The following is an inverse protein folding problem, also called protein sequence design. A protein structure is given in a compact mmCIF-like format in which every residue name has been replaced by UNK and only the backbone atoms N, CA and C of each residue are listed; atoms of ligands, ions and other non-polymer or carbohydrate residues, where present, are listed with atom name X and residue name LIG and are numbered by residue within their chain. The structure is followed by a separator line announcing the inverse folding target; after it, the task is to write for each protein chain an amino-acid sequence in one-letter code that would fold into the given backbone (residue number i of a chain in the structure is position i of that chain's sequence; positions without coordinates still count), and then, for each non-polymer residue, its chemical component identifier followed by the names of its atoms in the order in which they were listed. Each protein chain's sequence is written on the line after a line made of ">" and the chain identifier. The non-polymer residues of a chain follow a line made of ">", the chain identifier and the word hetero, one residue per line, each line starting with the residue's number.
data_IF_314097401697
#
_entry.id   IF_314097401697
#
_cell.length_a   1.000
_cell.length_b   1.000
_cell.length_c   1.000
_cell.angle_alpha   90.00
_cell.angle_beta   90.00
_cell.angle_gamma   90.00
#
_symmetry.space_group_name_H-M   'P 1'
#
loop_
_entity.id
_entity.type
_entity.pdbx_description
1 polymer ?
#
# COMPACT_ATOMS: atom_id res chain seq x y z
N UNK A 1 9.92 -19.99 -9.13
CA UNK A 1 11.31 -19.00 -8.54
C UNK A 1 12.86 -19.60 -8.73
N UNK A 2 12.94 -20.88 -8.58
CA UNK A 2 13.76 -21.10 -8.47
C UNK A 2 14.91 -21.05 -10.14
N UNK A 3 14.41 -21.70 -11.30
CA UNK A 3 14.86 -21.16 -12.32
C UNK A 3 15.21 -20.09 -12.45
N UNK A 4 14.76 -18.58 -12.16
CA UNK A 4 14.54 -17.51 -12.29
C UNK A 4 15.93 -16.89 -11.98
N UNK A 5 16.51 -17.44 -10.50
CA UNK A 5 18.07 -17.15 -9.85
C UNK A 5 19.08 -17.38 -10.93
N UNK A 6 19.07 -18.87 -11.39
CA UNK A 6 19.74 -19.30 -12.37
C UNK A 6 20.26 -18.43 -13.90
N UNK A 7 18.81 -18.10 -14.30
CA UNK A 7 18.96 -17.32 -15.30
C UNK A 7 19.59 -15.68 -14.92
N UNK A 8 18.62 -15.08 -13.65
CA UNK A 8 19.33 -13.55 -13.33
C UNK A 8 21.26 -13.81 -12.93
N UNK A 9 21.59 -14.52 -12.75
CA UNK A 9 23.42 -15.04 -11.99
C UNK A 9 23.72 -15.25 -13.55
N UNK A 10 23.41 -15.92 -14.61
CA UNK A 10 23.98 -16.32 -15.79
C UNK A 10 23.61 -14.63 -16.64
N UNK A 11 22.97 -13.98 -16.84
CA UNK A 11 23.31 -12.97 -17.60
C UNK A 11 23.07 -11.52 -16.56
N UNK A 12 23.65 -10.60 -17.65
CA UNK A 12 23.74 -9.22 -17.25
C UNK A 12 22.95 -7.93 -18.02
N UNK A 13 22.35 -7.59 -17.38
CA UNK A 13 20.83 -7.11 -18.47
C UNK A 13 21.57 -5.46 -18.15
N UNK A 14 22.65 -4.79 -18.70
CA UNK A 14 22.93 -3.27 -18.40
C UNK A 14 22.32 -2.45 -18.59
N UNK A 15 21.13 -2.67 -19.48
CA UNK A 15 19.73 -1.77 -19.81
C UNK A 15 18.09 -2.35 -19.48
N UNK A 16 18.45 -2.96 -18.63
CA UNK A 16 16.99 -3.39 -18.16
C UNK A 16 16.42 -2.31 -17.71
N UNK A 17 15.43 -2.04 -18.35
CA UNK A 17 14.18 -0.51 -17.82
C UNK A 17 13.12 -0.92 -16.66
N UNK A 18 12.40 -2.57 -17.26
CA UNK A 18 11.63 -3.21 -17.05
C UNK A 18 11.70 -4.58 -16.73
N UNK A 19 11.39 -5.06 -15.54
CA UNK A 19 11.35 -6.32 -14.94
C UNK A 19 9.68 -6.46 -14.42
N UNK A 20 9.57 -8.15 -15.09
CA UNK A 20 8.20 -8.78 -14.13
C UNK A 20 8.53 -9.53 -14.07
N UNK A 21 8.28 -10.79 -12.30
CA UNK A 21 8.56 -11.61 -12.06
C UNK A 21 6.99 -12.50 -11.88
N UNK A 22 6.45 -13.19 -12.08
CA UNK A 22 5.28 -13.85 -12.08
C UNK A 22 5.13 -15.41 -11.65
N UNK A 23 4.85 -15.48 -10.47
CA UNK A 23 4.92 -16.77 -10.08
C UNK A 23 3.42 -17.61 -9.63
N UNK A 24 2.94 -18.92 -9.96
CA UNK A 24 1.50 -19.11 -9.59
C UNK A 24 1.57 -20.16 -8.28
N UNK A 25 3.27 -20.47 -7.56
CA UNK A 25 2.96 -20.69 -6.16
C UNK A 25 3.64 -19.53 -5.59
N UNK A 26 3.24 -19.33 -4.66
CA UNK A 26 3.95 -18.12 -3.63
C UNK A 26 5.55 -18.87 -3.35
N UNK A 27 6.67 -18.14 -3.30
CA UNK A 27 7.93 -18.35 -2.78
C UNK A 27 7.42 -18.70 -1.64
N UNK A 28 8.57 -19.35 -0.55
CA UNK A 28 9.85 -18.93 0.13
C UNK A 28 10.08 -17.61 0.90
N UNK A 29 10.35 -17.26 1.67
CA UNK A 29 10.49 -15.71 2.27
C UNK A 29 12.16 -15.95 1.63
N UNK A 30 12.80 -16.95 1.97
CA UNK A 30 14.67 -16.78 1.50
C UNK A 30 14.57 -16.93 0.01
N UNK A 31 14.00 -17.77 -0.93
CA UNK A 31 13.85 -17.37 -2.06
C UNK A 31 13.79 -16.09 -2.61
N UNK A 32 12.40 -15.57 -2.02
CA UNK A 32 12.31 -13.88 -2.17
C UNK A 32 13.58 -13.22 -2.41
N UNK A 33 13.92 -13.31 -0.90
CA UNK A 33 15.43 -12.27 -0.67
C UNK A 33 16.64 -12.75 -1.54
N UNK A 34 16.89 -14.22 -2.01
CA UNK A 34 17.71 -14.55 -3.14
C UNK A 34 17.34 -13.78 -4.39
N UNK A 35 16.50 -13.39 -4.61
CA UNK A 35 15.64 -13.16 -6.15
C UNK A 35 16.16 -11.19 -6.20
N UNK A 36 15.66 -11.45 -4.84
CA UNK A 36 15.69 -9.42 -4.63
C UNK A 36 17.14 -9.41 -5.17
N UNK A 37 18.43 -9.77 -3.85
CA UNK A 37 19.69 -9.70 -3.75
C UNK A 37 20.30 -10.31 -5.46
N UNK A 38 19.92 -11.43 -5.63
CA UNK A 38 20.23 -11.24 -7.56
C UNK A 38 19.45 -10.23 -8.39
N UNK A 39 18.60 -9.61 -8.22
CA UNK A 39 18.48 -8.50 -9.10
C UNK A 39 18.93 -7.24 -8.95
N UNK A 40 19.54 -6.61 -7.34
CA UNK A 40 20.30 -6.09 -6.79
C UNK A 40 21.88 -5.78 -7.77
N UNK A 41 22.30 -7.17 -7.46
CA UNK A 41 23.71 -7.47 -7.98
C UNK A 41 23.71 -7.51 -9.38
N UNK A 42 22.48 -7.20 -10.22
CA UNK A 42 22.64 -7.56 -12.05
C UNK A 42 22.71 -6.64 -12.37
N UNK A 43 21.40 -5.68 -11.95
CA UNK A 43 20.82 -5.01 -13.08
C UNK A 43 21.56 -3.62 -12.08
N UNK A 44 21.42 -2.85 -13.15
CA UNK A 44 22.51 -1.29 -12.79
C UNK A 44 21.50 -0.49 -12.00
N UNK A 45 21.49 0.00 -11.01
CA UNK A 45 20.43 0.53 -10.05
C UNK A 45 19.91 1.80 -10.80
N UNK A 46 20.62 1.86 -11.68
CA UNK A 46 19.94 3.48 -12.43
C UNK A 46 18.87 3.26 -13.45
N UNK A 47 19.48 2.37 -14.11
CA UNK A 47 18.53 1.49 -15.46
C UNK A 47 16.66 0.90 -14.81
N UNK A 48 16.91 0.47 -13.95
CA UNK A 48 15.35 0.06 -13.32
C UNK A 48 14.53 0.90 -13.16
N UNK A 49 13.76 1.08 -14.06
CA UNK A 49 11.95 2.08 -13.74
C UNK A 49 10.90 1.53 -13.53
N UNK A 50 10.98 0.00 -14.02
CA UNK A 50 9.68 -0.85 -13.79
C UNK A 50 9.81 -1.98 -12.80
N UNK A 51 9.47 -2.33 -12.02
CA UNK A 51 9.85 -3.98 -10.96
C UNK A 51 8.48 -4.18 -10.97
N UNK A 52 7.81 -5.33 -11.45
CA UNK A 52 6.48 -6.35 -10.82
C UNK A 52 6.94 -7.51 -10.26
N UNK A 53 6.44 -7.81 -9.19
CA UNK A 53 7.02 -9.24 -8.50
C UNK A 53 5.84 -9.84 -7.80
N UNK A 54 5.21 -10.46 -8.89
CA UNK A 54 3.73 -11.48 -8.31
C UNK A 54 3.96 -12.48 -8.22
N UNK A 55 3.34 -13.30 -6.93
CA UNK A 55 3.29 -14.65 -6.56
C UNK A 55 1.72 -15.05 -5.77
N UNK A 56 1.39 -16.24 -6.39
CA UNK A 56 0.62 -16.46 -5.78
C UNK A 56 0.02 -16.84 -4.20
N UNK A 57 -0.48 -17.23 -3.86
CA UNK A 57 -0.96 -17.64 -2.15
C UNK A 57 0.28 -18.90 -2.41
N UNK A 58 0.85 -18.53 -0.65
CA UNK A 58 1.41 -19.81 -0.28
C UNK A 58 0.32 -20.80 0.87
N UNK A 59 0.07 -21.96 1.12
CA UNK A 59 -0.46 -22.37 2.04
C UNK A 59 0.14 -21.69 3.63
N UNK A 60 1.50 -22.10 3.38
CA UNK A 60 2.44 -21.39 4.31
C UNK A 60 2.23 -20.14 4.91
N UNK A 61 1.43 -20.09 6.32
CA UNK A 61 1.00 -18.77 6.84
C UNK A 61 2.15 -18.23 7.88
N UNK A 62 3.11 -18.93 7.46
CA UNK A 62 4.41 -18.58 8.49
C UNK A 62 5.07 -17.24 8.31
N UNK A 63 5.05 -17.24 7.06
CA UNK A 63 6.48 -16.14 5.97
C UNK A 63 6.04 -15.02 6.06
N UNK A 64 6.77 -14.02 6.67
CA UNK A 64 7.17 -12.78 6.50
C UNK A 64 8.11 -12.24 5.66
N UNK A 65 7.64 -11.44 4.85
CA UNK A 65 8.63 -9.99 4.38
C UNK A 65 8.60 -8.52 5.16
N UNK A 66 9.36 -8.09 5.58
CA UNK A 66 9.61 -7.09 6.00
C UNK A 66 11.12 -5.90 5.11
N UNK A 67 10.54 -4.91 5.82
CA UNK A 67 11.83 -4.01 5.35
C UNK A 67 13.17 -4.24 5.04
N UNK A 68 13.91 -5.18 5.78
CA UNK A 68 15.12 -5.69 5.33
C UNK A 68 15.41 -6.55 4.21
N UNK A 69 14.28 -7.20 4.10
CA UNK A 69 14.13 -8.30 2.55
C UNK A 69 13.89 -7.28 1.37
N UNK A 70 13.28 -5.88 1.41
CA UNK A 70 13.34 -5.17 0.80
C UNK A 70 14.31 -4.36 0.49
N UNK A 71 15.30 -4.21 1.46
CA UNK A 71 16.07 -3.30 1.55
C UNK A 71 17.26 -2.94 0.21
N UNK A 72 17.74 -4.04 -0.15
CA UNK A 72 18.60 -4.11 -1.42
C UNK A 72 17.44 -3.73 -2.43
N UNK A 73 16.19 -3.08 -2.85
CA UNK A 73 16.04 -2.50 -3.21
C UNK A 73 15.91 -0.82 -3.28
N UNK A 74 16.40 -0.34 -2.21
CA UNK A 74 16.23 0.57 -2.11
C UNK A 74 17.44 1.51 -2.86
N UNK A 75 18.40 1.25 -3.26
CA UNK A 75 19.86 1.75 -4.20
C UNK A 75 18.85 2.00 -5.44
N UNK A 76 17.64 1.23 -6.33
CA UNK A 76 16.83 1.94 -7.84
C UNK A 76 16.14 3.45 -6.99
N UNK A 77 16.93 4.43 -7.33
CA UNK A 77 16.44 5.53 -6.87
C UNK A 77 15.50 5.55 -8.41
N UNK A 78 15.74 5.57 -9.49
CA UNK A 78 15.01 5.64 -10.27
C UNK A 78 13.57 4.79 -10.85
N UNK A 79 13.40 4.42 -9.67
CA UNK A 79 12.33 3.33 -9.62
C UNK A 79 10.86 4.76 -9.93
N UNK A 80 9.98 3.93 -11.04
CA UNK A 80 8.92 4.89 -11.12
C UNK A 80 7.94 4.08 -10.85
N UNK A 81 7.49 2.76 -11.07
CA UNK A 81 6.30 1.59 -10.96
C UNK A 81 7.20 0.38 -9.85
N UNK A 82 6.62 -0.03 -8.74
CA UNK A 82 6.96 -0.98 -7.86
C UNK A 82 5.78 -1.41 -7.34
N UNK A 83 5.59 -2.90 -8.03
CA UNK A 83 3.90 -3.86 -7.87
C UNK A 83 4.91 -5.22 -7.38
N UNK A 84 4.51 -5.43 -6.12
CA UNK A 84 4.36 -6.43 -4.96
C UNK A 84 3.54 -6.80 -4.51
N UNK A 85 2.86 -7.69 -5.18
CA UNK A 85 2.27 -8.84 -4.93
C UNK A 85 1.88 -9.97 -4.41
N UNK A 86 2.29 -10.78 -3.30
CA UNK A 86 2.67 -12.22 -2.62
C UNK A 86 1.59 -12.59 -1.60
N UNK A 87 1.51 -13.92 -2.09
CA UNK A 87 1.70 -14.93 -1.00
C UNK A 87 1.20 -14.64 0.40
N UNK A 88 2.19 -13.67 0.60
CA UNK A 88 3.20 -13.44 1.84
C UNK A 88 3.03 -12.51 2.82
N UNK A 89 2.79 -12.71 3.92
CA UNK A 89 2.67 -11.33 5.20
C UNK A 89 3.83 -10.18 4.62
N UNK A 90 3.39 -9.10 5.07
CA UNK A 90 3.83 -7.82 4.64
C UNK A 90 3.80 -6.92 5.90
N UNK A 91 5.36 -6.80 6.98
CA UNK A 91 5.39 -6.70 7.98
C UNK A 91 6.18 -5.21 7.53
N UNK A 92 5.51 -3.72 7.50
CA UNK A 92 6.39 -2.42 7.82
C UNK A 92 5.58 -1.32 8.92
N UNK A 93 6.80 -0.52 9.36
CA UNK A 93 6.49 0.29 10.22
C UNK A 93 6.75 1.68 9.60
N UNK A 94 6.33 2.89 10.09
CA UNK A 94 6.48 3.89 9.49
C UNK A 94 7.57 4.40 9.13
N UNK A 95 8.51 4.14 9.61
CA UNK A 95 10.00 4.54 9.74
C UNK A 95 10.38 3.40 8.12
N UNK A 96 10.03 2.47 8.19
CA UNK A 96 9.78 1.81 7.10
C UNK A 96 9.58 2.30 5.43
N UNK A 97 8.21 2.93 5.94
CA UNK A 97 8.21 3.63 4.61
C UNK A 97 8.13 4.47 4.41
N UNK A 98 9.05 5.59 5.36
CA UNK A 98 10.01 6.79 5.52
C UNK A 98 11.38 6.46 4.17
N UNK A 99 11.96 5.35 4.79
CA UNK A 99 12.64 4.95 4.52
C UNK A 99 12.84 4.71 2.63
N UNK A 100 12.01 4.00 2.70
CA UNK A 100 11.43 2.99 1.29
C UNK A 100 11.27 4.40 0.18
N UNK A 101 10.28 5.66 0.99
CA UNK A 101 10.16 7.05 0.26
C UNK A 101 10.99 7.67 -0.18
N UNK A 102 11.77 7.80 0.87
CA UNK A 102 13.04 8.56 0.58
C UNK A 102 14.15 8.01 -0.58
N UNK A 103 13.95 6.72 -0.83
CA UNK A 103 14.73 5.92 -1.77
C UNK A 103 13.93 5.56 -3.25
N UNK A 104 12.58 5.81 -3.07
CA UNK A 104 12.36 5.98 -4.62
C UNK A 104 11.25 7.37 -4.47
N UNK A 105 12.02 8.47 -4.82
CA UNK A 105 11.46 9.86 -4.89
C UNK A 105 10.44 9.90 -6.51
N UNK A 106 10.84 9.30 -7.47
CA UNK A 106 10.32 9.10 -8.43
C UNK A 106 9.29 8.29 -8.62
N UNK A 107 8.78 7.65 -7.86
CA UNK A 107 7.76 6.50 -7.84
C UNK A 107 6.29 7.37 -8.20
N UNK A 108 5.63 6.92 -9.30
CA UNK A 108 4.66 6.94 -9.53
C UNK A 108 3.19 5.94 -9.05
N UNK A 109 3.83 4.71 -9.51
CA UNK A 109 2.90 3.31 -8.82
C UNK A 109 3.04 2.85 -7.73
N UNK A 110 2.83 3.00 -6.23
CA UNK A 110 3.59 2.05 -5.62
C UNK A 110 2.41 0.67 -5.08
N UNK A 111 2.82 -0.62 -5.02
CA UNK A 111 1.52 -1.31 -4.62
C UNK A 111 2.36 -2.08 -3.52
N UNK A 112 2.10 -2.40 -2.74
CA UNK A 112 2.31 -3.25 -1.37
C UNK A 112 1.92 -4.19 -0.57
N UNK A 113 0.98 -5.28 -1.45
CA UNK A 113 -0.05 -6.12 -0.83
C UNK A 113 0.34 -7.57 -0.59
N UNK A 114 -0.36 -7.80 0.33
CA UNK A 114 -0.52 -9.41 0.58
C UNK A 114 -1.72 -9.82 -0.17
N UNK A 115 -1.30 -10.95 -0.66
CA UNK A 115 -2.40 -12.13 -1.27
C UNK A 115 -2.59 -12.94 -0.65
N UNK A 116 -2.30 -13.11 0.70
CA UNK A 116 -2.27 -13.98 1.81
C UNK A 116 -3.85 -14.51 1.95
N UNK A 117 -4.59 -15.57 1.75
CA UNK A 117 -6.06 -16.03 0.87
C UNK A 117 -7.18 -15.63 2.03
N UNK A 118 -8.05 -14.68 1.39
CA UNK A 118 -9.72 -14.62 2.16
C UNK A 118 -9.81 -15.49 2.76
N UNK A 119 -9.78 -16.93 2.69
CA UNK A 119 -9.84 -18.30 3.37
C UNK A 119 -8.95 -18.01 4.66
N UNK A 120 -7.72 -17.82 4.81
CA UNK A 120 -6.69 -17.89 5.55
C UNK A 120 -7.50 -16.29 6.58
N UNK A 121 -7.75 -15.64 6.18
CA UNK A 121 -8.52 -14.13 6.81
C UNK A 121 -9.30 -14.81 7.25
N UNK A 122 -10.71 -15.30 6.96
CA UNK A 122 -11.95 -15.31 7.35
C UNK A 122 -11.89 -16.40 8.87
N UNK A 123 -11.37 -17.62 8.31
CA UNK A 123 -10.24 -18.31 9.81
C UNK A 123 -9.84 -17.79 10.61
N UNK A 124 -9.17 -17.20 10.70
CA UNK A 124 -8.30 -16.49 11.44
C UNK A 124 -8.44 -15.30 12.50
N UNK A 125 -8.95 -14.08 11.83
CA UNK A 125 -9.56 -13.67 12.61
C UNK A 125 -10.48 -13.62 13.90
N UNK A 126 -10.30 -14.81 14.61
CA UNK A 126 -11.08 -15.49 15.65
C UNK A 126 -10.69 -15.92 16.72
N UNK A 127 -9.07 -15.72 16.61
CA UNK A 127 -8.48 -17.09 17.35
C UNK A 127 -7.09 -16.37 17.58
N UNK A 128 -6.78 -15.52 16.57
CA UNK A 128 -5.33 -14.46 17.17
C UNK A 128 -5.13 -13.28 16.87
N UNK A 129 -5.84 -11.92 17.16
CA UNK A 129 -6.16 -10.62 16.76
C UNK A 129 -4.40 -10.19 16.58
N UNK A 130 -3.39 -11.05 17.29
CA UNK A 130 -1.99 -10.27 16.88
C UNK A 130 -1.49 -10.73 15.97
N UNK A 131 -1.30 -11.44 15.28
CA UNK A 131 -1.01 -12.30 14.16
C UNK A 131 -0.68 -11.26 12.98
N UNK A 132 -1.86 -10.33 12.57
CA UNK A 132 -1.55 -9.28 11.85
C UNK A 132 -0.38 -8.39 12.11
N UNK A 133 0.85 -8.33 11.70
CA UNK A 133 1.94 -8.13 11.33
C UNK A 133 1.46 -6.45 11.28
N UNK A 134 2.79 -5.65 12.35
CA UNK A 134 2.99 -4.30 11.52
C UNK A 134 2.58 -3.68 10.63
N UNK A 135 1.49 -3.21 10.48
CA UNK A 135 1.21 -2.59 9.10
C UNK A 135 1.47 -0.79 9.31
N UNK A 136 1.82 -0.21 8.56
CA UNK A 136 2.12 1.43 8.39
C UNK A 136 0.62 1.94 9.08
N UNK A 137 0.60 3.12 9.84
CA UNK A 137 -0.03 4.19 10.20
C UNK A 137 -0.50 4.94 9.59
N UNK A 138 -1.62 5.72 9.12
CA UNK A 138 -1.51 7.30 8.36
C UNK A 138 -0.13 7.95 8.15
N UNK A 139 0.22 8.13 9.36
CA UNK A 139 1.54 9.21 9.52
C UNK A 139 2.82 8.29 8.41
N UNK A 140 2.81 6.34 8.04
CA UNK A 140 3.74 6.45 7.08
C UNK A 140 3.04 6.97 5.46
N UNK A 141 1.63 7.16 5.56
CA UNK A 141 1.47 7.55 3.93
C UNK A 141 1.97 9.17 4.20
N UNK A 142 1.87 10.19 5.12
CA UNK A 142 2.44 10.83 5.11
C UNK A 142 3.82 11.32 4.50
N UNK A 143 4.83 10.60 4.97
CA UNK A 143 5.81 10.35 4.25
C UNK A 143 5.97 10.08 3.30
N UNK A 144 4.93 9.34 2.38
CA UNK A 144 4.31 8.65 1.05
C UNK A 144 4.55 10.34 -0.22
N UNK A 145 3.71 11.10 1.13
CA UNK A 145 3.16 12.47 -0.05
C UNK A 145 4.50 13.20 0.46
N UNK A 146 4.86 13.20 1.23
CA UNK A 146 6.12 14.31 1.38
C UNK A 146 7.30 13.99 0.37
N UNK A 147 7.50 12.86 0.02
CA UNK A 147 8.75 12.69 -0.31
C UNK A 147 8.59 11.02 -1.65
N UNK A 148 7.59 11.35 -2.26
CA UNK A 148 7.07 10.68 -3.45
C UNK A 148 6.18 11.61 -3.77
N UNK A 149 6.48 12.94 -4.79
CA UNK A 149 5.94 14.16 -5.07
C UNK A 149 4.95 13.55 -5.99
N UNK A 150 5.23 12.55 -7.10
CA UNK A 150 4.93 12.08 -8.43
C UNK A 150 4.08 10.97 -7.73
N UNK A 151 3.52 10.16 -6.98
CA UNK A 151 3.02 9.54 -6.84
C UNK A 151 1.49 9.26 -7.28
N UNK A 152 1.24 8.75 -7.87
CA UNK A 152 -0.37 8.81 -8.43
C UNK A 152 -0.93 8.07 -8.47
N UNK A 153 -0.89 6.08 -7.88
CA UNK A 153 -1.69 5.29 -7.51
C UNK A 153 -0.79 4.71 -6.31
N UNK A 154 -1.57 4.67 -5.32
CA UNK A 154 -0.98 3.88 -4.01
C UNK A 154 -1.94 2.75 -3.51
N UNK A 155 -1.42 1.44 -3.44
CA UNK A 155 -1.94 0.28 -2.65
C UNK A 155 -1.47 -0.16 -1.49
N UNK A 156 -1.42 -0.17 -0.46
CA UNK A 156 -1.03 -0.68 0.76
C UNK A 156 -1.65 -0.62 1.78
N UNK A 157 -1.98 -1.57 2.52
CA UNK A 157 -2.53 -1.74 3.67
C UNK A 157 -1.76 -0.51 4.97
N UNK A 158 -3.39 0.07 5.14
CA UNK A 158 -2.72 1.04 6.46
C UNK A 158 -3.45 0.74 7.90
N UNK A 159 -2.82 1.19 9.02
CA UNK A 159 -3.56 0.91 10.04
C UNK A 159 -3.96 2.25 9.86
N UNK A 160 -5.67 2.66 10.69
CA UNK A 160 -6.61 3.83 10.31
C UNK A 160 -6.70 4.01 11.49
N UNK A 161 -6.66 2.61 12.58
CA UNK A 161 -6.34 3.52 13.83
C UNK A 161 -5.47 4.46 14.83
N UNK A 162 -6.29 6.04 14.71
CA UNK A 162 -5.02 6.86 15.20
C UNK A 162 -5.66 7.82 13.99
N UNK A 163 -6.27 8.03 13.23
CA UNK A 163 -6.56 9.13 12.36
C UNK A 163 -7.10 10.38 12.91
N UNK A 164 -7.70 10.35 13.96
CA UNK A 164 -8.38 11.74 15.22
C UNK A 164 -7.11 12.51 15.92
N UNK A 165 -6.08 11.50 16.12
CA UNK A 165 -5.35 12.21 17.00
C UNK A 165 -4.19 12.81 16.10
N UNK A 166 -4.04 12.13 14.78
CA UNK A 166 -3.01 13.13 13.80
C UNK A 166 -3.69 14.56 12.72
N UNK A 167 -5.03 13.93 12.99
CA UNK A 167 -5.45 15.97 12.71
C UNK A 167 -5.64 16.94 14.12
N UNK A 168 -5.39 16.37 15.37
CA UNK A 168 -5.24 17.46 16.22
C UNK A 168 -4.01 17.45 16.19
N UNK A 169 -2.60 17.01 16.01
CA UNK A 169 -1.61 17.71 16.13
C UNK A 169 -1.23 18.44 14.39
N UNK A 170 -1.60 18.42 13.36
CA UNK A 170 -1.39 18.57 12.22
C UNK A 170 -2.34 18.82 11.14
N UNK A 171 -3.30 20.54 11.96
CA UNK A 171 -4.01 21.12 11.33
C UNK A 171 -3.80 22.18 10.16
N UNK A 172 -4.01 21.45 9.08
CA UNK A 172 -3.30 21.93 8.02
C UNK A 172 -2.10 22.05 7.40
N UNK A 173 -1.14 21.32 7.83
CA UNK A 173 0.17 21.31 7.13
C UNK A 173 0.37 20.52 5.41
N UNK A 174 -0.04 21.13 4.65
CA UNK A 174 -0.16 21.80 3.42
C UNK A 174 0.89 20.38 2.49
N UNK A 175 0.48 19.56 2.26
CA UNK A 175 1.50 18.99 1.05
C UNK A 175 0.59 18.86 0.30
N UNK A 176 0.61 19.99 -0.67
CA UNK A 176 -0.26 20.62 -1.34
C UNK A 176 -0.42 20.27 -2.36
N UNK A 177 0.44 19.34 -3.04
CA UNK A 177 0.80 19.12 -4.47
C UNK A 177 0.84 17.39 -4.91
N UNK A 178 0.21 16.69 -4.21
CA UNK A 178 0.50 14.75 -4.22
C UNK A 178 -0.33 14.80 -5.36
N UNK A 179 -0.15 14.17 -6.94
CA UNK A 179 -1.44 13.86 -7.88
C UNK A 179 -1.77 12.44 -7.71
N UNK A 180 -1.71 11.99 -6.58
CA UNK A 180 -2.33 10.81 -5.75
C UNK A 180 -3.98 10.64 -6.05
N UNK A 181 -4.45 9.90 -7.11
CA UNK A 181 -5.28 9.73 -7.79
C UNK A 181 -6.34 8.81 -7.59
N UNK A 182 -5.27 8.04 -7.09
CA UNK A 182 -6.05 5.90 -6.61
C UNK A 182 -5.30 5.05 -5.46
N UNK A 183 -6.55 5.56 -4.51
CA UNK A 183 -5.71 4.39 -3.10
C UNK A 183 -6.39 3.18 -3.51
N UNK A 184 -5.54 1.92 -3.48
CA UNK A 184 -6.30 0.55 -3.02
C UNK A 184 -5.71 0.54 -1.36
N UNK A 185 -6.90 0.04 -1.14
CA UNK A 185 -6.99 -0.51 0.95
C UNK A 185 -7.66 -1.59 1.01
N UNK A 186 -6.77 -2.43 1.62
CA UNK A 186 -6.81 -3.91 2.07
C UNK A 186 -7.60 -3.95 3.15
N UNK A 187 -7.71 -3.44 3.87
CA UNK A 187 -8.45 -3.44 5.38
C UNK A 187 -10.02 -2.51 5.27
N UNK A 188 -10.94 -2.88 6.10
CA UNK A 188 -11.80 -1.55 6.48
C UNK A 188 -10.98 -0.80 7.14
N UNK A 189 -11.80 0.82 7.17
CA UNK A 189 -11.29 1.50 8.37
C UNK A 189 -11.55 1.22 9.50
N UNK A 190 -10.16 1.25 10.62
CA UNK A 190 -10.80 0.82 11.95
C UNK A 190 -11.07 2.21 12.86
N UNK A 191 -11.46 3.37 12.39
CA UNK A 191 -11.06 4.39 12.70
C UNK A 191 -12.88 4.99 12.40
N UNK A 192 -13.20 6.60 12.72
CA UNK A 192 -14.58 7.10 12.53
C UNK A 192 -14.59 7.31 10.67
N UNK A 193 -15.36 6.77 9.59
CA UNK A 193 -14.95 7.09 8.50
C UNK A 193 -14.56 8.84 8.37
N UNK A 194 -15.58 9.98 8.95
CA UNK A 194 -15.41 11.24 8.91
C UNK A 194 -13.78 11.91 9.06
N UNK A 195 -12.95 10.62 9.83
CA UNK A 195 -11.48 11.16 10.46
C UNK A 195 -10.75 10.51 9.45
N UNK A 196 -11.37 9.61 8.70
CA UNK A 196 -10.42 9.37 7.50
C UNK A 196 -10.18 9.84 6.29
N UNK A 197 -11.72 10.47 5.68
CA UNK A 197 -11.87 11.23 4.99
C UNK A 197 -11.17 11.96 5.60
N UNK A 198 -11.23 13.30 6.45
CA UNK A 198 -10.44 14.50 6.50
C UNK A 198 -8.97 14.21 6.45
N UNK A 199 -8.42 13.10 7.44
CA UNK A 199 -7.19 12.80 7.26
C UNK A 199 -6.58 12.85 5.32
N UNK A 200 -7.61 11.74 4.78
CA UNK A 200 -7.19 11.26 3.10
C UNK A 200 -7.12 12.69 2.41
N UNK A 201 -8.20 13.96 2.45
CA UNK A 201 -8.36 14.77 2.03
C UNK A 201 -6.86 16.01 2.36
N UNK A 202 -6.70 16.05 3.39
CA UNK A 202 -5.36 17.04 4.30
C UNK A 202 -4.44 16.25 3.51
N UNK A 203 -3.80 15.21 3.11
CA UNK A 203 -2.65 14.72 2.69
C UNK A 203 -2.76 14.53 1.22
N UNK A 204 -4.31 13.89 0.43
CA UNK A 204 -4.31 13.84 -1.03
C UNK A 204 -5.74 14.16 -1.23
N UNK A 205 -5.60 15.25 -1.72
CA UNK A 205 -6.51 15.85 -1.50
C UNK A 205 -7.08 15.71 -3.28
N UNK A 206 -6.65 15.88 -4.02
CA UNK A 206 -6.84 15.14 -5.36
C UNK A 206 -7.32 13.54 -5.27
N UNK A 207 -7.25 12.53 -4.55
CA UNK A 207 -7.82 10.90 -4.25
C UNK A 207 -9.41 11.31 -4.58
N UNK A 208 -9.42 10.74 -6.37
CA UNK A 208 -11.52 10.64 -6.67
C UNK A 208 -11.42 9.37 -6.58
N UNK A 209 -10.37 8.21 -6.42
CA UNK A 209 -10.97 7.02 -6.73
C UNK A 209 -10.00 6.23 -5.33
N UNK A 210 -10.61 5.18 -4.43
CA UNK A 210 -10.65 4.03 -3.43
C UNK A 210 -11.16 3.08 -3.40
N UNK A 211 -10.75 2.24 -3.95
CA UNK A 211 -11.70 0.79 -3.70
C UNK A 211 -10.66 -0.09 -2.99
N UNK A 212 -11.42 -0.97 -2.15
CA UNK A 212 -11.41 -2.41 -1.51
C UNK A 212 -10.58 -3.11 -2.59
N UNK A 213 -9.79 -3.61 -2.42
CA UNK A 213 -9.02 -4.94 -3.00
C UNK A 213 -10.46 -6.09 -2.68
N UNK A 214 -10.73 -6.76 -1.58
CA UNK A 214 -11.34 -7.45 -1.18
C UNK A 214 -13.02 -7.49 -1.34
N UNK A 215 -14.22 -7.89 -1.84
CA UNK A 215 -15.44 -8.20 -1.71
C UNK A 215 -15.93 -6.92 -1.33
N UNK A 216 -17.17 -7.25 -1.47
CA UNK A 216 -18.52 -6.03 -1.57
C UNK A 216 -18.25 -5.37 -0.40
N UNK A 217 -18.58 -5.53 0.97
CA UNK A 217 -18.39 -4.89 2.27
C UNK A 217 -17.13 -4.06 2.25
N UNK A 218 -16.01 -4.84 2.47
CA UNK A 218 -14.81 -3.67 2.32
C UNK A 218 -14.75 -2.33 1.39
N UNK A 219 -15.29 -3.01 0.16
CA UNK A 219 -15.70 -1.59 -0.77
C UNK A 219 -16.96 -0.95 -0.48
N UNK A 220 -17.98 -1.32 0.41
CA UNK A 220 -18.94 0.09 0.45
C UNK A 220 -18.46 0.50 1.84
N UNK A 221 -17.51 0.15 2.98
CA UNK A 221 -17.13 0.98 3.59
C UNK A 221 -16.01 2.28 3.53
N UNK A 222 -15.23 2.19 2.35
CA UNK A 222 -14.24 3.00 1.81
C UNK A 222 -14.87 3.55 0.92
N UNK A 223 -16.36 3.43 -0.02
CA UNK A 223 -17.33 4.12 -1.01
C UNK A 223 -17.67 4.91 0.22
N UNK A 224 -18.13 4.61 1.50
CA UNK A 224 -18.39 5.65 2.23
C UNK A 224 -17.55 6.78 2.43
N UNK A 225 -15.97 6.62 2.88
CA UNK A 225 -14.47 7.50 3.09
C UNK A 225 -14.42 8.14 2.05
N UNK A 226 -14.69 7.91 0.95
CA UNK A 226 -14.49 8.44 -0.48
C UNK A 226 -15.54 9.53 -0.92
N UNK A 227 -16.67 9.05 -0.29
CA UNK A 227 -18.12 10.06 -0.28
C UNK A 227 -17.57 11.28 0.47
N UNK A 228 -17.48 11.08 1.57
CA UNK A 228 -17.46 11.98 2.89
C UNK A 228 -16.18 13.10 2.21
N UNK A 229 -15.52 12.47 1.51
CA UNK A 229 -13.76 13.51 0.90
C UNK A 229 -14.18 14.29 -0.12
N UNK A 230 -15.50 13.54 -0.66
CA UNK A 230 -16.11 14.60 -1.96
C UNK A 230 -16.86 15.38 -1.30
N UNK A 231 -17.27 15.10 0.18
CA UNK A 231 -18.13 16.29 0.58
C UNK A 231 -17.42 17.35 1.02
N UNK A 232 -16.23 17.02 1.41
CA UNK A 232 -15.07 17.99 1.73
C UNK A 232 -14.50 18.74 0.93
N UNK A 233 -14.58 18.15 -0.29
CA UNK A 233 -14.44 19.34 -1.65
C UNK A 233 -15.57 19.87 -2.07
N UNK A 234 -16.41 19.79 -1.86
CA UNK A 234 -17.55 20.49 -1.99
C UNK A 234 -18.24 20.34 -3.81
N UNK A 235 -17.60 18.78 -3.81
CA UNK A 235 -18.18 18.16 -5.09
C UNK A 235 -19.63 17.74 -5.21
N UNK A 236 -19.98 16.99 -3.40
CA UNK A 236 -21.25 16.62 -3.57
C UNK A 236 -21.61 17.28 -2.25
N UNK A 237 -23.14 17.30 -2.10
CA UNK A 237 -23.69 18.44 -0.85
C UNK A 237 -24.47 17.15 -0.11
N UNK A 238 -24.04 17.27 1.35
CA UNK A 238 -24.82 16.42 2.14
C UNK A 238 -26.26 16.50 2.21
N UNK A 239 -27.41 15.81 1.82
CA UNK A 239 -28.50 16.20 1.52
C UNK A 239 -28.84 16.09 3.76
N UNK A 240 -29.08 16.91 3.87
CA UNK A 240 -29.05 16.86 5.49
C UNK A 240 -30.71 16.72 6.01
N UNK A 241 -31.21 15.98 5.27
CA UNK A 241 -33.10 15.89 5.33
C UNK A 241 -33.14 13.89 5.93
N UNK A 242 -32.40 13.95 7.09
CA UNK A 242 -33.27 12.62 7.77
C UNK A 242 -33.65 12.68 9.10
N UNK A 243 -33.51 13.82 9.89
CA UNK A 243 -33.64 13.71 11.34
C UNK A 243 -34.65 14.26 11.93
N UNK A 244 -35.60 14.79 10.80
CA UNK A 244 -36.65 15.28 11.23
C UNK A 244 -38.31 14.92 11.20
N UNK A 245 -38.39 13.24 11.49
CA UNK A 245 -39.20 12.46 11.42
C UNK A 245 -39.93 11.28 12.51
N UNK A 246 -39.14 11.51 13.52
CA UNK A 246 -39.75 11.43 14.94
C UNK A 246 -40.43 12.00 15.75
N UNK A 247 -41.11 12.58 15.32
CA UNK A 247 -42.26 13.48 16.62
C UNK A 247 -43.21 13.69 16.52
N UNK A 248 -44.04 12.98 16.52
CA UNK A 248 -45.87 13.19 15.98
C UNK A 248 -46.38 11.72 16.07
N UNK A 249 -47.14 11.56 17.46
CA UNK A 249 -47.81 10.43 17.73
C UNK A 249 -47.92 9.24 18.63
#
# INVERSE_FOLDING_TARGET
>A
MADIRAVLSSCHFPRLRRMSLTSQSGPKADLLNRVLEAIHERIPHASLVYLKLHAGNTMDVGEIVNAASLRSLYDFHHLVYFDFVMGIRIALTDDDIKEMAMSWPHIKHLVLCSNASKDAIQHTWTHDPRAWTTKPTLEGLVHLARYCPSLELLALDADTSGAEAYLEVHPGEGYHSSPLRTIHVVSPPLSAIKDVAAFLYAVFPNVWFINGTDGIVVGDTWQLVLHKVDVLRGTVYEDEDEEDEEDEE
#
